data_IF_474649440811
#
_entry.id   IF_474649440811
#
_cell.length_a   1.000
_cell.length_b   1.000
_cell.length_c   1.000
_cell.angle_alpha   90.00
_cell.angle_beta   90.00
_cell.angle_gamma   90.00
#
_symmetry.space_group_name_H-M   'P 1'
#
loop_
_entity.id
_entity.type
_entity.pdbx_description
1 polymer ?
#
# COMPACT_ATOMS: atom_id res chain seq x y z
N UNK A 1 12.34 -19.00 -11.94
CA UNK A 1 11.68 -18.00 -11.24
C UNK A 1 12.55 -17.71 -9.51
N UNK A 2 12.81 -16.52 -10.20
CA UNK A 2 13.23 -16.01 -8.50
C UNK A 2 12.25 -15.53 -7.87
N UNK A 3 13.41 -15.81 -6.40
CA UNK A 3 12.31 -15.76 -5.04
C UNK A 3 11.31 -14.77 -4.91
N UNK A 4 12.11 -13.53 -5.46
CA UNK A 4 11.24 -12.49 -5.31
C UNK A 4 9.80 -12.42 -6.46
N UNK A 5 9.45 -13.23 -7.47
CA UNK A 5 8.79 -13.26 -8.54
C UNK A 5 6.86 -13.99 -7.44
N UNK A 6 7.91 -14.75 -6.40
CA UNK A 6 6.82 -15.11 -5.51
C UNK A 6 6.46 -14.56 -4.68
N UNK A 7 7.09 -14.36 -4.12
CA UNK A 7 7.29 -12.65 -3.18
C UNK A 7 5.86 -11.98 -3.93
N UNK A 8 6.09 -11.44 -5.29
CA UNK A 8 5.20 -10.45 -5.96
C UNK A 8 3.33 -11.19 -5.95
N UNK A 9 3.41 -12.63 -6.48
CA UNK A 9 2.43 -13.48 -6.59
C UNK A 9 1.63 -13.46 -5.06
N UNK A 10 2.11 -13.45 -4.34
CA UNK A 10 1.75 -14.09 -2.62
C UNK A 10 1.19 -12.60 -2.41
N UNK A 11 1.93 -11.37 -2.67
CA UNK A 11 1.36 -9.69 -2.38
C UNK A 11 0.03 -9.46 -2.96
N UNK A 12 -0.13 -10.20 -4.35
CA UNK A 12 -1.05 -9.91 -4.89
C UNK A 12 -2.23 -10.64 -4.89
N UNK A 13 -2.30 -11.95 -4.22
CA UNK A 13 -3.21 -12.55 -3.58
C UNK A 13 -3.33 -12.22 -2.04
N UNK A 14 -2.76 -11.84 -1.34
CA UNK A 14 -3.10 -11.08 -0.11
C UNK A 14 -3.64 -9.87 -0.78
N UNK A 15 -3.64 -9.05 -1.47
CA UNK A 15 -4.49 -7.59 -1.95
C UNK A 15 -5.60 -7.69 -2.37
N UNK A 16 -6.15 -9.03 -2.96
CA UNK A 16 -7.09 -9.72 -3.29
C UNK A 16 -8.17 -9.74 -2.14
N UNK A 17 -7.61 -10.45 -0.93
CA UNK A 17 -7.83 -11.07 -0.05
C UNK A 17 -8.15 -10.28 1.24
N UNK A 18 -7.54 -9.05 0.97
CA UNK A 18 -7.28 -8.07 1.83
C UNK A 18 -8.73 -7.10 1.95
N UNK A 19 -10.02 -7.26 1.43
CA UNK A 19 -11.51 -6.55 2.02
C UNK A 19 -11.92 -7.93 2.93
N UNK A 20 -11.07 -8.77 3.30
CA UNK A 20 -11.72 -9.54 4.14
C UNK A 20 -11.36 -9.74 5.79
N UNK A 21 -10.47 -8.64 5.52
CA UNK A 21 -9.83 -7.80 7.02
C UNK A 21 -10.92 -7.70 7.90
N UNK A 22 -10.67 -7.35 9.02
CA UNK A 22 -11.37 -7.13 10.43
C UNK A 22 -12.25 -5.62 10.12
N UNK A 23 -13.24 -5.11 10.05
CA UNK A 23 -13.82 -4.21 9.94
C UNK A 23 -13.64 -3.38 11.71
N UNK A 24 -12.86 -4.42 13.12
CA UNK A 24 -12.96 -3.83 14.07
C UNK A 24 -11.90 -2.41 13.59
N UNK A 25 -12.33 -1.83 14.86
CA UNK A 25 -10.83 -0.40 15.18
C UNK A 25 -9.31 -1.40 15.80
N UNK A 26 -8.44 -0.87 15.52
CA UNK A 26 -7.21 -1.35 15.87
C UNK A 26 -7.40 -0.58 17.16
N UNK A 27 -5.86 -1.19 17.52
CA UNK A 27 -5.36 -0.98 19.20
C UNK A 27 -5.88 0.44 19.80
N UNK A 28 -5.07 1.87 18.66
CA UNK A 28 -4.76 2.56 18.79
C UNK A 28 -6.42 3.40 18.98
N UNK A 29 -6.94 2.78 17.82
CA UNK A 29 -8.28 3.79 17.27
C UNK A 29 -9.51 3.05 18.47
N UNK A 30 -9.16 2.20 19.50
CA UNK A 30 -9.74 1.73 20.42
C UNK A 30 -9.55 2.06 21.88
N UNK A 31 -7.82 2.11 22.21
CA UNK A 31 -7.85 2.95 23.35
C UNK A 31 -7.95 4.28 23.18
N UNK A 32 -8.31 5.17 21.76
CA UNK A 32 -8.88 6.53 21.59
C UNK A 32 -10.02 6.56 21.88
N UNK A 33 -11.05 5.70 21.32
CA UNK A 33 -12.21 5.83 21.62
C UNK A 33 -12.90 5.25 22.80
N UNK A 34 -12.07 4.60 23.81
CA UNK A 34 -12.40 4.13 24.98
C UNK A 34 -12.00 4.99 26.10
N UNK A 35 -11.01 6.04 25.62
CA UNK A 35 -10.63 7.52 26.63
C UNK A 35 -11.27 7.98 26.27
N UNK A 36 -11.70 8.08 25.07
CA UNK A 36 -13.21 9.42 24.78
C UNK A 36 -12.10 10.91 24.06
N UNK A 37 -10.77 10.34 23.43
CA UNK A 37 -10.01 11.57 22.71
C UNK A 37 -9.31 11.16 21.18
N UNK A 38 -10.57 10.40 20.58
CA UNK A 38 -10.57 9.91 19.01
C UNK A 38 -10.61 11.04 18.58
N UNK A 39 -11.75 12.15 18.69
CA UNK A 39 -12.21 13.18 18.35
C UNK A 39 -11.17 14.22 18.34
N UNK A 40 -10.00 14.48 18.98
CA UNK A 40 -8.92 15.32 19.22
C UNK A 40 -7.81 14.94 17.94
N UNK A 41 -7.55 13.56 17.31
CA UNK A 41 -7.31 13.47 16.17
C UNK A 41 -7.10 14.40 14.79
N UNK A 42 -6.16 14.96 14.79
CA UNK A 42 -6.11 15.81 13.83
C UNK A 42 -5.92 15.26 12.59
N UNK A 43 -6.64 15.73 11.34
CA UNK A 43 -6.56 14.69 9.98
C UNK A 43 -4.68 15.11 9.39
N UNK A 44 -4.48 13.80 8.93
CA UNK A 44 -3.40 14.05 7.90
C UNK A 44 -2.71 15.39 7.31
N UNK A 45 -1.95 16.13 6.97
CA UNK A 45 -1.67 17.29 6.65
C UNK A 45 -1.59 16.64 4.98
N UNK A 46 -1.23 15.45 4.33
CA UNK A 46 -1.43 14.79 3.06
C UNK A 46 -2.17 13.60 2.75
N UNK A 47 -3.34 13.14 2.24
CA UNK A 47 -4.28 12.20 2.48
C UNK A 47 -4.11 11.44 0.54
N UNK A 48 -3.18 11.10 0.72
CA UNK A 48 -2.77 10.43 -1.02
C UNK A 48 -4.37 9.23 -1.52
N UNK A 49 -4.46 8.46 -0.50
CA UNK A 49 -5.54 7.21 -0.54
C UNK A 49 -5.77 6.72 0.80
N UNK A 50 -6.22 7.70 1.59
CA UNK A 50 -7.01 7.66 3.22
C UNK A 50 -7.99 6.73 3.41
N UNK A 51 -8.18 6.18 3.93
CA UNK A 51 -9.16 4.74 4.37
C UNK A 51 -9.26 4.35 2.64
N UNK A 52 -8.36 3.98 2.22
CA UNK A 52 -8.31 3.33 0.76
C UNK A 52 -9.50 3.20 0.17
N UNK A 53 -9.84 4.49 -0.27
CA UNK A 53 -11.35 4.85 -0.50
C UNK A 53 -11.03 5.75 -2.36
N UNK A 54 -11.91 5.83 -2.97
CA UNK A 54 -11.61 6.70 -4.44
C UNK A 54 -12.82 6.93 -4.67
N UNK A 55 -12.10 8.24 -5.12
CA UNK A 55 -13.51 8.82 -5.84
C UNK A 55 -14.55 8.39 -7.11
N UNK A 56 -15.18 8.06 -7.44
CA UNK A 56 -16.22 7.44 -8.40
C UNK A 56 -16.21 5.52 -8.02
N UNK A 57 -15.71 5.16 -6.92
CA UNK A 57 -15.49 4.00 -6.95
C UNK A 57 -16.89 4.19 -5.68
N UNK A 58 -17.66 3.50 -5.80
CA UNK A 58 -18.76 2.99 -4.50
C UNK A 58 -18.48 1.62 -3.53
N UNK A 59 -17.84 0.71 -4.68
CA UNK A 59 -17.63 -0.50 -3.42
C UNK A 59 -16.47 -0.55 -3.29
N UNK A 60 -16.47 -0.58 -1.87
CA UNK A 60 -15.29 -0.51 -0.74
C UNK A 60 -14.29 -1.64 -0.84
N UNK A 61 -14.92 -3.05 -0.94
CA UNK A 61 -13.91 -3.87 -1.38
C UNK A 61 -13.15 -3.43 -2.61
N UNK A 62 -13.67 -3.33 -3.81
CA UNK A 62 -12.95 -3.11 -4.79
C UNK A 62 -12.08 -1.75 -5.15
N UNK A 63 -12.57 -0.82 -3.83
CA UNK A 63 -11.52 0.86 -3.79
C UNK A 63 -10.06 -0.30 -2.96
N UNK A 64 -10.38 -0.69 -1.97
CA UNK A 64 -9.23 -1.67 -1.26
C UNK A 64 -8.18 -2.26 -1.83
N UNK A 65 -9.02 -3.34 -2.78
CA UNK A 65 -8.00 -4.08 -3.83
C UNK A 65 -7.14 -2.97 -4.81
N UNK A 66 -7.67 -1.98 -5.09
CA UNK A 66 -7.09 -0.91 -6.21
C UNK A 66 -6.50 -0.09 -5.89
N UNK A 67 -6.46 0.13 -4.43
CA UNK A 67 -5.20 1.16 -3.94
C UNK A 67 -4.26 0.18 -2.93
N UNK A 68 -4.16 -1.13 -2.47
CA UNK A 68 -3.37 -1.88 -2.71
C UNK A 68 -2.53 -2.29 -4.12
N UNK A 69 -3.28 -2.84 -4.89
CA UNK A 69 -2.75 -3.00 -6.11
C UNK A 69 -1.69 -1.75 -6.37
N UNK A 70 -2.32 -0.30 -6.66
CA UNK A 70 -1.66 0.87 -7.06
C UNK A 70 -0.46 1.14 -6.27
N UNK A 71 -0.66 1.04 -4.81
CA UNK A 71 0.84 1.37 -3.84
C UNK A 71 2.53 0.25 -4.27
N UNK A 72 1.31 -1.29 -4.78
CA UNK A 72 2.39 -2.24 -4.96
C UNK A 72 3.00 -2.11 -6.25
N UNK A 73 2.13 -1.63 -7.40
CA UNK A 73 3.01 -1.26 -8.70
C UNK A 73 3.49 0.39 -8.49
N UNK A 74 3.28 0.86 -7.94
CA UNK A 74 4.31 2.37 -7.84
C UNK A 74 5.50 1.81 -6.74
N UNK A 75 5.65 1.55 -5.45
CA UNK A 75 6.88 1.17 -5.16
C UNK A 75 8.08 -0.49 -6.13
N UNK A 76 7.29 -1.16 -6.44
CA UNK A 76 7.84 -2.17 -7.54
C UNK A 76 8.64 -1.22 -8.34
N UNK A 77 7.61 0.05 -8.95
CA UNK A 77 8.50 0.72 -10.44
C UNK A 77 9.39 1.61 -9.63
N UNK A 78 9.10 2.14 -8.79
CA UNK A 78 10.37 3.40 -7.70
C UNK A 78 11.56 2.06 -7.68
N UNK A 79 11.25 0.75 -7.32
CA UNK A 79 12.47 0.23 -6.01
C UNK A 79 13.14 -0.43 -7.55
N UNK A 80 12.50 -0.83 -8.70
CA UNK A 80 13.22 -1.52 -10.04
C UNK A 80 13.71 -0.44 -10.64
N UNK A 81 13.24 0.86 -10.66
CA UNK A 81 13.51 1.71 -11.81
C UNK A 81 15.46 2.14 -10.77
N UNK A 82 15.02 2.01 -9.93
CA UNK A 82 16.61 2.68 -9.36
C UNK A 82 17.42 1.89 -9.00
N UNK A 83 16.99 0.29 -9.22
CA UNK A 83 18.03 -0.82 -9.00
C UNK A 83 18.55 -0.81 -10.70
N UNK A 84 17.60 -0.53 -12.14
CA UNK A 84 18.14 -0.33 -13.40
C UNK A 84 19.20 0.72 -13.35
N UNK A 85 19.08 1.52 -12.91
CA UNK A 85 19.70 2.94 -13.23
C UNK A 85 21.30 2.95 -12.49
N UNK A 86 20.92 2.13 -11.17
CA UNK A 86 22.54 1.52 -10.85
C UNK A 86 23.09 0.72 -11.38
N UNK A 87 22.89 -0.25 -12.36
CA UNK A 87 23.06 -1.34 -13.29
C UNK A 87 23.82 -0.65 -14.16
N UNK A 88 22.85 0.19 -14.95
CA UNK A 88 23.49 1.45 -16.01
C UNK A 88 24.51 2.00 -16.00
N UNK A 89 25.15 2.08 -14.43
CA UNK A 89 26.32 3.09 -14.18
C UNK A 89 26.92 2.26 -14.10
N UNK A 90 27.07 1.42 -14.06
CA UNK A 90 27.99 -0.19 -13.97
C UNK A 90 28.86 -0.32 -15.48
N UNK A 91 27.81 -0.28 -16.21
CA UNK A 91 27.97 -0.56 -17.63
C UNK A 91 29.15 0.85 -18.51
N UNK A 92 28.52 1.76 -18.31
CA UNK A 92 29.20 3.15 -18.83
C UNK A 92 30.24 3.27 -18.37
N UNK A 93 30.95 2.56 -17.20
CA UNK A 93 31.99 2.46 -16.85
C UNK A 93 33.11 1.49 -16.57
N UNK A 94 32.71 0.44 -17.77
CA UNK A 94 33.20 -0.20 -17.92
C UNK A 94 33.34 -0.67 -19.64
N UNK A 95 33.03 0.83 -20.15
CA UNK A 95 33.53 0.70 -21.84
C UNK A 95 33.85 2.29 -21.57
#
# INVERSE_FOLDING_TARGET
>A
MKWWHVALIILVLVVVVSPLASSSPDGLEKVAEDKGFLGLADGAPFQVVADYVFPGIDNEALATILAGLLGTVVIFGVVYGIGWMIKSRKKGHAA
#
